data_IF_869777176398
#
_entry.id   IF_869777176398
#
_cell.length_a   1.000
_cell.length_b   1.000
_cell.length_c   1.000
_cell.angle_alpha   90.00
_cell.angle_beta   90.00
_cell.angle_gamma   90.00
#
_symmetry.space_group_name_H-M   'P 1'
#
loop_
_entity.id
_entity.type
_entity.pdbx_description
1 polymer ?
#
# COMPACT_ATOMS: atom_id res chain seq x y z
N UNK A 1 -52.47 -22.56 51.62
CA UNK A 1 -52.75 -21.11 52.65
C UNK A 1 -51.24 -20.64 53.05
N UNK A 2 -50.58 -19.86 52.64
CA UNK A 2 -49.95 -18.65 53.04
C UNK A 2 -48.48 -18.96 53.19
N UNK A 3 -46.97 -18.47 53.02
CA UNK A 3 -46.97 -17.12 51.91
C UNK A 3 -45.49 -17.05 52.72
N UNK A 4 -44.25 -17.13 51.93
CA UNK A 4 -42.98 -16.59 51.93
C UNK A 4 -42.10 -17.07 53.19
N UNK A 5 -40.60 -16.95 52.81
CA UNK A 5 -39.82 -16.47 52.60
C UNK A 5 -38.33 -16.33 51.80
N UNK A 6 -38.43 -15.43 50.85
CA UNK A 6 -37.23 -15.39 50.19
C UNK A 6 -35.45 -15.65 50.63
N UNK A 7 -34.75 -16.37 50.11
CA UNK A 7 -33.50 -15.57 49.39
C UNK A 7 -32.75 -16.41 48.37
N UNK A 8 -33.35 -15.52 47.30
CA UNK A 8 -32.39 -15.53 46.43
C UNK A 8 -30.99 -15.09 46.30
N UNK A 9 -29.96 -15.72 45.83
CA UNK A 9 -28.66 -15.53 46.31
C UNK A 9 -27.91 -15.25 44.43
N UNK A 10 -28.36 -13.54 44.03
CA UNK A 10 -28.02 -13.41 42.98
C UNK A 10 -26.38 -13.14 43.40
N UNK A 11 -25.70 -13.35 42.49
CA UNK A 11 -24.16 -12.39 42.34
C UNK A 11 -23.12 -13.14 40.74
N UNK A 12 -23.32 -11.50 40.38
CA UNK A 12 -22.48 -11.59 39.54
C UNK A 12 -22.57 -12.32 37.51
N UNK A 13 -23.63 -11.28 36.82
CA UNK A 13 -23.47 -11.47 35.69
C UNK A 13 -21.75 -10.35 35.40
N UNK A 14 -20.96 -10.58 35.08
CA UNK A 14 -19.91 -9.97 34.39
C UNK A 14 -20.55 -10.20 32.98
N UNK A 15 -21.23 -8.96 31.97
CA UNK A 15 -21.22 -8.56 31.08
C UNK A 15 -20.27 -7.20 31.21
N UNK A 16 -20.05 -6.67 29.80
CA UNK A 16 -19.52 -5.29 29.51
C UNK A 16 -18.52 -5.09 29.54
N UNK A 17 -17.41 -5.51 28.02
CA UNK A 17 -16.90 -4.49 27.39
C UNK A 17 -16.99 -3.34 27.48
N UNK A 18 -14.96 -2.82 27.54
CA UNK A 18 -14.50 -1.33 27.45
C UNK A 18 -13.06 -1.45 27.10
N UNK A 19 -12.80 -2.62 26.69
CA UNK A 19 -11.09 -2.50 26.20
C UNK A 19 -10.92 -2.06 24.48
N UNK A 20 -11.79 -1.69 23.86
CA UNK A 20 -11.85 -1.36 22.36
C UNK A 20 -12.60 0.67 22.67
N UNK A 21 -11.54 1.41 23.76
CA UNK A 21 -11.67 2.99 23.38
C UNK A 21 -10.15 3.25 22.91
N UNK A 22 -9.79 4.00 22.32
CA UNK A 22 -8.60 5.07 22.34
C UNK A 22 -7.15 4.49 22.22
N UNK A 23 -7.12 3.17 21.20
CA UNK A 23 -5.66 3.04 20.69
C UNK A 23 -5.28 3.49 19.51
N UNK A 24 -5.93 4.90 19.27
CA UNK A 24 -5.53 6.14 18.04
C UNK A 24 -4.53 6.49 17.64
N UNK A 25 -3.29 6.76 19.18
CA UNK A 25 -1.61 7.43 18.54
C UNK A 25 -0.57 6.89 19.80
N UNK A 26 -0.62 5.32 18.98
CA UNK A 26 0.91 5.02 19.49
C UNK A 26 2.11 5.32 19.52
N UNK A 27 2.60 5.98 20.62
CA UNK A 27 3.96 6.88 20.17
C UNK A 27 5.22 5.84 19.96
N UNK A 28 5.44 6.02 18.74
CA UNK A 28 6.71 5.34 18.01
C UNK A 28 8.45 5.60 18.81
N UNK A 29 8.71 5.04 19.67
CA UNK A 29 10.10 5.15 20.07
C UNK A 29 11.16 5.27 19.31
N UNK A 30 12.30 5.01 19.56
CA UNK A 30 13.38 4.86 18.89
C UNK A 30 13.54 2.94 18.89
N UNK A 31 13.54 2.46 19.93
CA UNK A 31 13.74 1.27 20.33
C UNK A 31 12.93 0.44 19.75
N UNK A 32 11.06 0.72 19.67
CA UNK A 32 9.93 0.74 19.39
C UNK A 32 10.11 0.18 17.56
N UNK A 33 10.49 1.15 17.07
CA UNK A 33 10.74 1.58 15.28
C UNK A 33 11.87 0.71 15.45
N UNK A 34 13.09 0.39 15.80
CA UNK A 34 13.97 -0.85 15.65
C UNK A 34 13.68 -1.83 15.97
N UNK A 35 13.21 -2.77 16.77
CA UNK A 35 12.01 -3.62 16.95
C UNK A 35 11.23 -3.92 15.47
N UNK A 36 10.53 -2.99 15.06
CA UNK A 36 9.47 -3.06 14.51
C UNK A 36 10.01 -3.68 13.18
N UNK A 37 11.21 -2.84 12.21
CA UNK A 37 12.16 -3.18 11.40
C UNK A 37 12.37 -4.55 10.97
N UNK A 38 13.25 -4.74 12.45
CA UNK A 38 14.08 -6.16 12.76
C UNK A 38 13.00 -7.24 12.14
N UNK A 39 11.71 -7.24 13.34
CA UNK A 39 10.70 -8.25 13.02
C UNK A 39 10.35 -8.36 11.43
N UNK A 40 9.88 -6.89 10.54
CA UNK A 40 9.71 -6.67 9.31
C UNK A 40 10.44 -7.37 8.55
N UNK A 41 12.29 -7.15 8.47
CA UNK A 41 12.75 -7.93 7.66
C UNK A 41 12.91 -9.36 8.01
N UNK A 42 12.88 -10.25 9.06
CA UNK A 42 13.14 -11.64 9.42
C UNK A 42 11.61 -12.29 8.63
N UNK A 43 9.79 -11.36 8.40
CA UNK A 43 8.57 -11.58 8.00
C UNK A 43 8.67 -11.31 6.20
N UNK A 44 9.40 -10.64 6.04
CA UNK A 44 9.34 -10.38 4.64
C UNK A 44 9.78 -11.50 3.57
N UNK A 45 10.42 -12.22 3.52
CA UNK A 45 10.65 -13.42 3.04
C UNK A 45 9.33 -14.42 2.78
N UNK A 46 8.94 -14.56 4.12
CA UNK A 46 7.29 -15.40 4.16
C UNK A 46 5.94 -14.21 3.38
N UNK A 47 6.35 -13.31 3.21
CA UNK A 47 5.40 -12.10 2.71
C UNK A 47 5.77 -12.14 1.59
N UNK A 48 6.46 -12.39 0.62
CA UNK A 48 6.56 -12.38 -0.72
C UNK A 48 6.41 -13.67 -1.79
N UNK A 49 6.51 -14.59 -0.31
CA UNK A 49 6.65 -15.77 -0.90
C UNK A 49 5.48 -16.63 -1.00
N UNK A 50 4.27 -15.85 -0.90
CA UNK A 50 2.77 -16.06 -0.61
C UNK A 50 2.30 -17.18 0.22
N UNK A 51 3.45 -17.92 1.07
CA UNK A 51 3.03 -18.82 2.27
C UNK A 51 2.44 -18.63 3.56
N UNK A 52 1.94 -16.86 3.70
CA UNK A 52 1.23 -16.25 4.39
C UNK A 52 0.27 -15.05 3.94
N UNK A 53 -0.90 -15.05 4.47
CA UNK A 53 -1.79 -13.84 4.35
C UNK A 53 -0.61 -12.26 4.75
N UNK A 54 -0.72 -11.35 3.87
CA UNK A 54 -0.20 -9.90 4.64
C UNK A 54 -0.49 -9.85 5.74
N UNK A 55 -2.41 -9.57 5.84
CA UNK A 55 -3.10 -9.49 7.22
C UNK A 55 -2.24 -10.39 8.37
N UNK A 56 -1.96 -11.79 8.51
CA UNK A 56 -1.46 -12.90 9.33
C UNK A 56 0.15 -12.37 9.52
N UNK A 57 0.54 -11.54 8.44
CA UNK A 57 2.32 -11.60 8.47
C UNK A 57 2.16 -10.06 9.65
N UNK A 58 1.39 -8.94 9.27
CA UNK A 58 1.71 -8.06 10.28
C UNK A 58 0.89 -8.38 11.81
N UNK A 59 0.18 -8.77 11.92
CA UNK A 59 -0.28 -9.84 12.86
C UNK A 59 0.46 -10.31 14.25
N UNK A 60 1.20 -10.70 13.41
CA UNK A 60 2.50 -11.81 14.30
C UNK A 60 3.67 -10.91 14.25
N UNK A 61 3.90 -9.29 13.59
CA UNK A 61 4.52 -8.70 13.75
C UNK A 61 4.09 -7.69 15.12
N UNK A 62 2.73 -7.83 15.13
CA UNK A 62 2.20 -6.42 16.54
C UNK A 62 2.35 -7.42 17.53
N UNK A 63 2.02 -8.82 17.44
CA UNK A 63 2.38 -10.43 18.74
C UNK A 63 3.45 -9.83 19.00
N UNK A 64 4.45 -9.74 18.56
CA UNK A 64 5.79 -9.40 18.72
C UNK A 64 5.99 -8.41 19.75
N UNK A 65 5.57 -6.99 19.21
CA UNK A 65 5.82 -5.81 19.78
C UNK A 65 4.94 -6.13 20.62
N UNK A 66 3.72 -6.07 20.92
CA UNK A 66 2.55 -6.18 22.14
C UNK A 66 4.10 -7.41 23.54
N UNK A 67 4.33 -8.49 23.07
CA UNK A 67 5.12 -9.15 23.93
C UNK A 67 6.23 -8.48 24.53
N UNK A 68 6.78 -7.33 23.83
CA UNK A 68 7.76 -6.61 24.24
C UNK A 68 7.31 -4.85 25.15
N UNK A 69 6.01 -5.48 25.41
CA UNK A 69 5.23 -3.53 26.04
C UNK A 69 5.14 -2.97 24.98
N UNK A 70 5.26 -2.76 23.37
CA UNK A 70 4.06 -1.89 23.06
C UNK A 70 3.05 -2.33 22.26
N UNK A 71 2.28 -1.89 22.93
CA UNK A 71 0.76 -2.21 22.90
C UNK A 71 0.00 -1.36 20.92
N UNK A 72 0.60 -2.11 19.85
CA UNK A 72 -0.38 -1.57 18.55
C UNK A 72 -0.79 -3.02 17.74
N UNK A 73 -1.27 -2.60 16.91
CA UNK A 73 -2.43 -3.50 16.07
C UNK A 73 -1.07 -3.64 14.71
N UNK A 74 -1.88 -4.62 14.42
CA UNK A 74 -1.03 -5.18 12.96
C UNK A 74 -0.94 -3.96 11.74
N UNK A 75 -2.60 -2.97 11.64
CA UNK A 75 -2.36 -1.98 11.32
C UNK A 75 -1.68 -1.04 11.55
N UNK A 76 -1.25 -1.10 12.35
CA UNK A 76 -0.41 0.41 13.10
C UNK A 76 1.26 0.29 12.50
N UNK A 77 1.30 -0.76 12.79
CA UNK A 77 2.87 -1.69 12.23
C UNK A 77 3.09 -1.37 10.58
N UNK A 78 2.21 -1.90 9.96
CA UNK A 78 1.97 -1.88 8.32
C UNK A 78 1.86 -0.28 7.91
N UNK A 79 1.09 0.57 8.85
CA UNK A 79 1.56 1.83 8.55
C UNK A 79 2.35 3.06 8.60
N UNK A 80 3.12 2.02 10.25
CA UNK A 80 4.40 3.10 10.34
C UNK A 80 5.87 2.76 9.31
N UNK A 81 5.61 1.11 8.72
CA UNK A 81 6.75 0.38 7.88
C UNK A 81 6.47 1.29 6.47
N UNK A 82 5.04 2.01 6.30
CA UNK A 82 4.57 2.12 4.81
C UNK A 82 5.51 3.75 4.95
N UNK A 83 5.01 4.54 5.62
CA UNK A 83 5.63 5.80 5.62
C UNK A 83 6.86 5.90 6.36
N UNK A 84 7.70 4.98 6.63
CA UNK A 84 9.60 4.99 6.40
C UNK A 84 9.73 4.72 5.20
N UNK A 85 8.88 3.88 4.27
CA UNK A 85 9.66 3.40 3.15
C UNK A 85 9.47 4.27 2.41
N UNK A 86 8.23 5.37 2.50
CA UNK A 86 8.30 6.85 1.77
C UNK A 86 9.31 7.48 2.51
N UNK A 87 9.59 7.82 3.39
CA UNK A 87 10.45 8.81 3.96
C UNK A 87 12.03 8.61 3.29
N UNK A 88 12.33 7.44 3.40
CA UNK A 88 13.16 7.00 2.76
C UNK A 88 13.77 7.03 1.37
N UNK A 89 12.76 6.63 0.62
CA UNK A 89 12.59 7.05 -1.02
C UNK A 89 12.32 8.17 -0.97
N UNK A 90 11.69 9.88 -0.36
CA UNK A 90 11.95 10.70 -0.52
C UNK A 90 13.30 11.01 -0.47
N UNK A 91 14.29 10.88 0.43
CA UNK A 91 15.42 11.04 1.13
C UNK A 91 16.39 10.60 -0.13
N UNK A 92 16.57 9.44 -0.75
CA UNK A 92 17.17 9.03 -1.52
C UNK A 92 16.89 9.65 -2.86
N UNK A 93 15.90 10.26 -3.50
CA UNK A 93 15.30 10.57 -4.21
C UNK A 93 16.14 12.15 -4.55
N UNK A 94 15.68 12.75 -3.40
CA UNK A 94 16.66 14.07 -3.12
C UNK A 94 17.86 13.92 -3.45
N UNK A 95 18.65 13.14 -2.58
CA UNK A 95 20.46 12.74 -2.60
C UNK A 95 21.55 12.41 -3.98
N UNK A 96 19.90 11.56 -4.37
CA UNK A 96 20.24 11.25 -5.79
C UNK A 96 20.43 12.64 -7.21
N UNK A 97 19.76 13.39 -7.25
CA UNK A 97 19.80 14.56 -8.06
C UNK A 97 20.91 15.36 -7.66
N UNK A 98 21.69 15.76 -8.65
CA UNK A 98 22.63 16.80 -8.67
C UNK A 98 22.65 18.05 -8.26
N UNK A 99 23.58 18.75 -7.50
CA UNK A 99 23.19 19.99 -7.18
C UNK A 99 22.25 20.39 -6.03
N UNK A 100 21.99 19.06 -5.21
CA UNK A 100 21.09 18.58 -4.16
C UNK A 100 22.25 18.72 -2.82
N UNK A 101 22.03 19.43 -1.87
CA UNK A 101 22.54 19.32 -0.52
C UNK A 101 21.67 18.05 0.07
N UNK A 102 23.05 17.31 0.88
CA UNK A 102 22.53 16.44 1.45
C UNK A 102 21.56 16.09 2.39
N UNK A 103 20.59 14.96 2.45
CA UNK A 103 19.60 15.47 3.76
C UNK A 103 20.11 13.95 4.44
N UNK A 104 19.92 13.75 5.69
CA UNK A 104 20.26 12.67 6.39
C UNK A 104 18.90 12.75 7.10
N UNK A 105 18.54 11.39 7.43
CA UNK A 105 17.36 10.67 8.42
C UNK A 105 18.17 9.51 9.17
N UNK A 106 17.66 9.52 10.40
CA UNK A 106 18.27 8.56 11.46
C UNK A 106 18.17 7.44 11.44
N UNK A 107 16.64 7.36 10.32
CA UNK A 107 16.71 5.62 10.62
C UNK A 107 17.16 5.61 8.43
N UNK A 108 18.14 6.45 8.09
CA UNK A 108 18.51 5.98 6.46
C UNK A 108 19.03 4.76 6.52
N UNK A 109 20.33 4.52 7.27
CA UNK A 109 21.05 3.07 6.96
C UNK A 109 20.29 2.29 7.39
N UNK A 110 19.51 2.21 8.50
CA UNK A 110 18.95 0.99 8.80
C UNK A 110 18.01 0.47 7.64
N UNK A 111 16.60 1.57 7.13
CA UNK A 111 16.29 1.15 6.16
C UNK A 111 17.15 0.94 4.58
N UNK A 112 18.17 1.77 4.50
CA UNK A 112 18.78 1.21 3.48
C UNK A 112 19.59 -0.15 3.42
N UNK A 113 19.96 -0.96 4.13
CA UNK A 113 20.56 -1.98 4.74
C UNK A 113 19.22 -3.31 4.29
N UNK A 114 17.64 -2.58 4.72
CA UNK A 114 16.56 -3.60 4.73
C UNK A 114 16.44 -3.34 3.13
N UNK A 115 16.49 -2.01 2.38
CA UNK A 115 15.78 -1.95 0.93
C UNK A 115 16.60 -1.69 -0.32
N UNK A 116 17.68 -1.25 0.45
CA UNK A 116 18.91 -1.05 -1.00
C UNK A 116 19.37 -2.02 -1.94
N UNK A 117 19.11 -3.20 -1.76
CA UNK A 117 19.34 -4.74 -2.24
C UNK A 117 18.07 -5.18 -3.28
N UNK A 118 17.09 -4.09 -3.29
CA UNK A 118 15.89 -4.24 -3.97
C UNK A 118 15.75 -3.65 -5.30
N UNK A 119 15.64 -4.27 -6.80
CA UNK A 119 15.70 -3.72 -7.68
C UNK A 119 14.73 -2.62 -8.03
N UNK A 120 13.31 -2.39 -7.23
CA UNK A 120 12.42 -1.40 -7.39
C UNK A 120 13.04 -0.05 -6.62
N UNK A 121 14.15 0.02 -6.11
CA UNK A 121 14.57 1.39 -5.05
C UNK A 121 15.80 1.54 -6.29
N UNK A 122 16.18 1.52 -7.04
CA UNK A 122 17.15 2.03 -7.98
C UNK A 122 16.53 2.95 -8.70
N UNK A 123 17.18 3.92 -9.22
CA UNK A 123 16.45 5.10 -10.00
C UNK A 123 16.42 4.83 -11.04
N UNK A 124 14.87 4.71 -11.67
CA UNK A 124 15.33 4.76 -13.16
C UNK A 124 16.24 5.64 -13.82
N UNK A 125 16.97 4.96 -14.72
CA UNK A 125 17.48 5.85 -15.53
C UNK A 125 17.32 6.31 -16.07
N UNK A 126 17.40 7.71 -16.29
CA UNK A 126 16.46 9.14 -16.92
C UNK A 126 17.42 9.25 -18.33
N UNK A 127 17.06 8.84 -19.52
CA UNK A 127 17.46 8.71 -20.67
C UNK A 127 17.88 9.82 -20.72
N UNK A 128 18.94 10.86 -20.38
CA UNK A 128 19.87 11.63 -20.88
C UNK A 128 19.33 12.14 -22.01
N UNK A 129 18.48 13.27 -22.63
CA UNK A 129 18.51 13.94 -23.76
C UNK A 129 19.89 14.70 -24.52
N UNK A 130 21.40 14.04 -24.25
CA UNK A 130 22.38 14.36 -24.34
C UNK A 130 22.47 13.77 -25.91
N UNK A 131 22.00 14.12 -26.91
CA UNK A 131 22.44 13.35 -28.44
C UNK A 131 23.60 13.27 -28.30
N UNK A 132 24.06 11.75 -28.22
CA UNK A 132 25.50 11.41 -29.18
C UNK A 132 25.08 10.25 -29.80
N UNK A 133 25.45 10.71 -31.28
CA UNK A 133 25.96 9.82 -31.99
C UNK A 133 25.99 8.23 -32.17
N UNK A 134 25.08 7.47 -32.41
CA UNK A 134 24.96 5.91 -32.76
C UNK A 134 25.84 5.80 -34.30
N UNK A 135 27.38 5.40 -33.90
CA UNK A 135 28.27 4.88 -35.30
C UNK A 135 27.56 3.57 -35.55
N UNK A 136 26.57 3.32 -36.64
CA UNK A 136 26.94 1.75 -37.63
C UNK A 136 26.71 1.94 -38.46
N UNK A 137 26.77 1.39 -39.43
CA UNK A 137 26.87 1.70 -41.19
C UNK A 137 26.67 1.56 -42.20
N UNK A 138 26.52 2.52 -43.32
CA UNK A 138 26.42 2.83 -44.49
C UNK A 138 25.53 1.77 -45.34
N UNK A 139 24.78 2.54 -46.00
CA UNK A 139 24.42 2.40 -47.50
C UNK A 139 22.77 2.63 -47.94
N UNK A 140 22.97 3.42 -49.57
CA UNK A 140 22.00 4.97 -49.07
C UNK A 140 20.64 4.73 -50.32
N UNK A 141 20.18 5.89 -50.78
CA UNK A 141 19.34 6.82 -51.74
C UNK A 141 18.66 6.70 -51.29
N UNK A 142 18.33 8.25 -52.11
CA UNK A 142 17.18 8.90 -52.64
C UNK A 142 15.89 9.61 -52.37
N UNK A 143 15.79 11.08 -52.28
CA UNK A 143 14.44 11.93 -52.49
C UNK A 143 13.93 12.28 -50.75
N UNK A 144 13.87 13.67 -50.85
CA UNK A 144 13.90 15.17 -51.63
C UNK A 144 13.04 15.85 -51.02
N UNK A 145 13.98 16.86 -50.58
CA UNK A 145 12.73 18.38 -50.33
C UNK A 145 13.08 19.11 -49.23
N UNK A 146 13.42 20.23 -48.88
CA UNK A 146 13.57 21.61 -48.61
C UNK A 146 11.96 21.78 -47.99
N UNK A 147 12.29 22.58 -46.90
CA UNK A 147 12.14 24.05 -46.73
C UNK A 147 13.25 24.42 -45.12
N UNK A 148 13.00 25.43 -45.17
CA UNK A 148 14.03 26.34 -44.19
C UNK A 148 12.65 27.40 -43.25
N UNK A 149 13.12 26.94 -41.91
CA UNK A 149 12.56 28.32 -41.47
C UNK A 149 13.32 28.70 -40.36
N UNK A 150 14.17 29.24 -40.11
CA UNK A 150 15.08 30.62 -39.14
C UNK A 150 13.99 31.16 -38.32
N UNK A 151 14.40 31.01 -36.74
CA UNK A 151 14.75 32.49 -36.17
C UNK A 151 15.24 31.79 -34.64
N UNK A 152 15.82 32.92 -34.52
CA UNK A 152 16.85 33.59 -33.57
C UNK A 152 16.28 34.23 -32.33
N UNK A 153 16.44 33.33 -31.07
CA UNK A 153 17.09 33.82 -30.10
C UNK A 153 16.52 34.69 -29.00
N UNK A 154 16.73 34.11 -27.50
CA UNK A 154 16.38 35.33 -26.45
C UNK A 154 15.20 35.67 -25.64
N UNK A 155 15.77 34.83 -24.23
CA UNK A 155 15.30 35.34 -22.79
C UNK A 155 14.98 35.95 -22.54
N UNK A 156 14.04 35.57 -21.72
CA UNK A 156 13.09 36.31 -20.97
C UNK A 156 12.50 35.54 -19.47
N UNK A 157 12.97 35.93 -18.14
CA UNK A 157 12.06 35.52 -16.68
C UNK A 157 10.76 35.69 -16.57
N UNK A 158 10.68 34.33 -15.70
CA UNK A 158 8.83 34.11 -15.34
C UNK A 158 7.83 35.18 -15.33
N UNK A 159 7.10 34.98 -14.67
CA UNK A 159 6.33 33.92 -13.25
C UNK A 159 4.81 33.25 -13.69
N UNK A 160 4.72 32.21 -12.89
CA UNK A 160 3.43 31.70 -12.41
C UNK A 160 2.38 31.94 -13.28
N UNK A 161 1.13 30.49 -13.33
CA UNK A 161 -0.12 30.32 -13.18
C UNK A 161 -0.52 28.86 -13.65
N UNK A 162 -1.29 28.14 -12.57
CA UNK A 162 -2.15 27.05 -12.70
C UNK A 162 -2.95 27.07 -13.28
N UNK A 163 -3.84 26.14 -14.65
CA UNK A 163 -4.90 26.45 -15.29
C UNK A 163 -5.80 25.59 -14.85
N UNK A 164 -6.89 25.73 -14.20
CA UNK A 164 -7.97 25.17 -13.58
C UNK A 164 -8.28 23.99 -14.98
N UNK A 165 -8.31 23.05 -15.19
CA UNK A 165 -9.27 22.44 -16.60
C UNK A 165 -10.00 21.41 -15.93
N UNK A 166 -11.28 21.45 -15.98
CA UNK A 166 -12.52 20.67 -16.41
C UNK A 166 -12.14 19.54 -15.03
N UNK A 167 -12.81 19.84 -13.97
CA UNK A 167 -12.71 18.41 -12.71
C UNK A 167 -14.13 17.51 -12.95
N UNK A 168 -14.88 17.66 -13.34
CA UNK A 168 -16.57 16.88 -13.51
C UNK A 168 -16.48 15.91 -14.41
N UNK A 169 -16.01 15.65 -15.29
CA UNK A 169 -15.67 14.86 -16.49
C UNK A 169 -15.06 13.61 -15.89
N UNK A 170 -13.59 14.02 -15.01
CA UNK A 170 -12.69 13.14 -14.74
C UNK A 170 -13.56 12.28 -13.52
N UNK A 171 -14.57 13.14 -12.97
CA UNK A 171 -15.11 12.46 -11.23
C UNK A 171 -16.00 11.63 -12.14
N UNK A 172 -17.15 12.06 -13.16
CA UNK A 172 -17.87 11.35 -13.81
C UNK A 172 -17.32 10.18 -13.70
N UNK A 173 -16.03 10.06 -14.56
CA UNK A 173 -16.00 8.15 -15.22
C UNK A 173 -15.26 7.52 -14.12
N UNK A 174 -14.59 8.28 -12.65
CA UNK A 174 -13.97 7.31 -11.92
C UNK A 174 -15.48 6.62 -10.76
N UNK A 175 -16.62 7.40 -11.17
CA UNK A 175 -17.75 7.29 -10.51
C UNK A 175 -18.25 5.83 -11.37
N UNK A 176 -18.29 5.98 -12.61
CA UNK A 176 -18.75 5.04 -13.38
C UNK A 176 -18.03 3.48 -13.10
N UNK A 177 -16.66 3.98 -13.64
CA UNK A 177 -15.56 2.72 -13.42
C UNK A 177 -15.94 2.00 -11.90
N UNK A 178 -16.27 2.48 -10.83
CA UNK A 178 -16.41 2.00 -9.64
C UNK A 178 -17.65 1.51 -9.61
N UNK A 179 -18.70 1.72 -10.09
CA UNK A 179 -20.21 1.25 -10.07
C UNK A 179 -20.06 -0.24 -10.90
N UNK A 180 -19.09 -0.50 -11.94
CA UNK A 180 -19.04 -1.68 -12.98
C UNK A 180 -17.96 -2.42 -12.43
N UNK A 181 -16.77 -2.22 -11.10
CA UNK A 181 -16.09 -2.84 -11.05
C UNK A 181 -17.23 -3.41 -9.71
N UNK A 182 -18.07 -2.96 -9.18
CA UNK A 182 -18.60 -3.34 -8.15
C UNK A 182 -20.07 -4.26 -8.40
N UNK A 183 -20.40 -3.91 -9.56
CA UNK A 183 -21.79 -4.92 -10.32
C UNK A 183 -20.84 -6.23 -11.04
N UNK A 184 -19.36 -5.78 -11.35
CA UNK A 184 -18.88 -7.24 -11.70
C UNK A 184 -18.73 -8.40 -10.60
N UNK A 185 -18.34 -7.44 -9.26
CA UNK A 185 -17.99 -8.30 -7.97
C UNK A 185 -19.30 -9.07 -7.70
N UNK A 186 -20.34 -7.98 -8.14
CA UNK A 186 -21.87 -8.45 -7.26
C UNK A 186 -21.80 -9.96 -8.35
N UNK A 187 -21.77 -9.75 -10.14
CA UNK A 187 -22.67 -10.61 -10.45
C UNK A 187 -21.50 -12.29 -9.78
N UNK A 188 -20.29 -12.15 -9.92
CA UNK A 188 -19.01 -13.23 -9.50
C UNK A 188 -19.73 -13.77 -8.16
N UNK A 189 -20.04 -12.99 -7.41
CA UNK A 189 -21.02 -13.48 -6.37
C UNK A 189 -22.35 -14.23 -6.22
N UNK A 190 -23.00 -13.44 -6.91
CA UNK A 190 -24.28 -14.46 -7.47
C UNK A 190 -24.38 -15.75 -7.88
N UNK A 191 -23.59 -15.76 -9.00
CA UNK A 191 -23.15 -17.20 -9.74
C UNK A 191 -22.25 -17.87 -8.78
N UNK A 192 -21.41 -17.72 -8.00
CA UNK A 192 -20.86 -18.69 -7.28
C UNK A 192 -21.74 -18.84 -6.00
N UNK A 193 -23.08 -17.98 -5.43
CA UNK A 193 -24.25 -18.62 -4.53
C UNK A 193 -25.28 -19.20 -5.42
N UNK A 194 -25.00 -18.81 -6.26
CA UNK A 194 -26.47 -20.09 -7.00
C UNK A 194 -25.67 -21.70 -8.03
N UNK A 195 -23.97 -21.84 -7.91
CA UNK A 195 -23.99 -22.90 -7.84
C UNK A 195 -23.86 -23.36 -6.70
N UNK A 196 -23.27 -22.67 -5.60
CA UNK A 196 -23.53 -23.06 -4.18
C UNK A 196 -24.91 -24.14 -4.01
N UNK A 197 -25.92 -22.66 -3.96
CA UNK A 197 -27.52 -23.36 -3.92
C UNK A 197 -28.03 -24.44 -4.77
N UNK A 198 -27.74 -24.91 -6.00
CA UNK A 198 -27.48 -25.76 -7.23
C UNK A 198 -27.61 -27.08 -6.31
N UNK A 199 -25.77 -27.08 -5.67
CA UNK A 199 -25.26 -28.53 -5.08
C UNK A 199 -26.25 -28.63 -3.99
N UNK A 200 -26.65 -27.51 -3.20
CA UNK A 200 -27.45 -28.24 -1.88
C UNK A 200 -28.46 -28.49 -2.15
N UNK A 201 -28.94 -28.07 -3.20
CA UNK A 201 -30.58 -28.90 -3.50
C UNK A 201 -30.22 -30.20 -3.74
N UNK A 202 -29.28 -30.48 -4.38
CA UNK A 202 -28.70 -32.13 -5.11
C UNK A 202 -28.48 -32.47 -3.70
N UNK A 203 -27.63 -31.87 -2.50
CA UNK A 203 -27.83 -33.33 -1.12
C UNK A 203 -28.81 -33.01 -0.69
N UNK A 204 -30.07 -32.36 -0.85
CA UNK A 204 -31.18 -32.49 0.04
C UNK A 204 -32.41 -33.24 -1.32
N UNK A 205 -32.07 -33.66 -2.35
CA UNK A 205 -32.68 -34.80 -2.51
C UNK A 205 -31.87 -36.61 -2.95
N UNK A 206 -30.60 -36.37 -1.91
CA UNK A 206 -29.81 -37.93 -1.74
C UNK A 206 -30.40 -38.06 -0.55
N UNK A 207 -30.70 -36.93 0.42
CA UNK A 207 -30.98 -37.18 1.90
C UNK A 207 -32.57 -37.55 1.66
N UNK A 208 -33.19 -37.02 0.91
CA UNK A 208 -34.94 -37.54 1.15
C UNK A 208 -35.08 -39.01 0.39
N UNK A 209 -33.90 -39.63 -0.12
CA UNK A 209 -34.27 -40.99 -0.77
C UNK A 209 -33.62 -42.10 0.33
N UNK A 210 -34.10 -42.22 1.43
CA UNK A 210 -34.10 -42.80 2.52
C UNK A 210 -35.22 -42.69 2.98
#
# INVERSE_FOLDING_TARGET
MSTNEEKEMEEDEIEETSLTENKENFRWSHAAIMLLLEEYRLRESSMSSGKMSHKKAWDKIARVMNVKGYDVSGKQCMTRINTMKRTYKTVKDHNGRSGNNKRTWKYYDAMESLLGRKPYMEPLTTISSSGSVTSRPERPDSRGSSSSSVSTCESGEAPRKRKATDQPAIIQTLIEKRQKAEEEKAKRHKERMEMGNKMLAKLDKLLEKK
#
